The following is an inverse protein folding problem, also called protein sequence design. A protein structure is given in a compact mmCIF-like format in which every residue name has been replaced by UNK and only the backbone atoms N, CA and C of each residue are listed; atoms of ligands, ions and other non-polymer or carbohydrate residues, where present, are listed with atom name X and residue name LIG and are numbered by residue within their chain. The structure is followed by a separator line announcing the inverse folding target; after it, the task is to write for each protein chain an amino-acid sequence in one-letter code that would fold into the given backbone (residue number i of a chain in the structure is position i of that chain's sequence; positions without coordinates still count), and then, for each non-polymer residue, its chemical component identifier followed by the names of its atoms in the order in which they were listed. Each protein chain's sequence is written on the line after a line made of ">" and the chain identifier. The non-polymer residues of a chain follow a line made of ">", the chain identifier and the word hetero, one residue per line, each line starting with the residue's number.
data_IF_657440278739
#
_entry.id   IF_657440278739
#
_cell.length_a   1.000
_cell.length_b   1.000
_cell.length_c   1.000
_cell.angle_alpha   90.00
_cell.angle_beta   90.00
_cell.angle_gamma   90.00
#
_symmetry.space_group_name_H-M   'P 1'
#
loop_
_entity.id
_entity.type
_entity.pdbx_description
1 polymer ?
#
# COMPACT_ATOMS: atom_id res chain seq x y z
N UNK A 1 -27.88 -8.18 11.74
CA UNK A 1 -28.60 -7.27 13.13
C UNK A 1 -27.58 -6.38 12.58
N UNK A 2 -28.14 -5.04 12.48
CA UNK A 2 -28.02 -3.88 11.99
C UNK A 2 -27.36 -2.46 13.05
N UNK A 3 -26.25 -2.11 12.88
CA UNK A 3 -26.36 -0.70 13.58
C UNK A 3 -27.43 0.25 13.72
N UNK A 4 -27.89 0.55 14.89
CA UNK A 4 -28.89 1.67 15.24
C UNK A 4 -28.26 2.56 15.39
N UNK A 5 -28.66 3.83 15.32
CA UNK A 5 -28.08 5.10 15.12
C UNK A 5 -29.20 5.95 16.02
N UNK A 6 -28.65 6.16 17.83
CA UNK A 6 -29.30 7.06 18.73
C UNK A 6 -29.32 8.40 18.27
N UNK A 7 -27.59 9.01 17.99
CA UNK A 7 -27.73 9.80 17.84
C UNK A 7 -27.17 10.17 16.09
N UNK A 8 -27.21 10.95 15.28
CA UNK A 8 -26.49 10.76 14.12
C UNK A 8 -27.80 10.71 12.99
N UNK A 9 -27.07 11.10 12.08
CA UNK A 9 -28.33 10.13 10.64
C UNK A 9 -27.24 8.72 10.04
N UNK A 10 -27.66 7.55 9.81
CA UNK A 10 -27.27 6.61 8.86
C UNK A 10 -27.30 6.68 7.52
N UNK A 11 -28.36 7.88 6.81
CA UNK A 11 -27.80 8.41 5.73
C UNK A 11 -26.33 9.42 5.16
N UNK A 12 -26.05 10.20 6.64
CA UNK A 12 -25.22 10.92 6.50
C UNK A 12 -24.43 10.91 7.67
N UNK A 13 -23.46 9.68 7.93
CA UNK A 13 -22.39 9.58 8.73
C UNK A 13 -21.42 9.89 9.13
N UNK A 14 -21.14 10.60 10.15
CA UNK A 14 -19.70 11.22 10.38
C UNK A 14 -18.51 11.16 9.91
N UNK A 15 -17.83 10.02 10.33
CA UNK A 15 -16.98 9.30 10.15
C UNK A 15 -16.80 8.87 10.79
N UNK A 16 -17.39 8.91 12.43
CA UNK A 16 -16.66 8.96 13.51
C UNK A 16 -17.95 8.71 14.47
N UNK A 17 -17.57 7.38 15.34
CA UNK A 17 -19.33 7.13 15.96
C UNK A 17 -18.55 6.35 17.55
N UNK A 18 -19.20 6.47 18.59
CA UNK A 18 -19.68 6.08 19.45
C UNK A 18 -20.04 4.58 19.52
N UNK A 19 -19.86 3.18 19.79
CA UNK A 19 -20.46 2.13 19.73
C UNK A 19 -20.82 1.82 21.14
N UNK A 20 -21.93 1.67 21.09
CA UNK A 20 -22.50 0.67 22.79
C UNK A 20 -23.22 -0.48 22.42
N UNK A 21 -23.10 -1.63 23.20
CA UNK A 21 -23.77 -2.69 23.16
C UNK A 21 -24.19 -2.88 24.85
N UNK A 22 -25.10 -3.48 24.74
CA UNK A 22 -25.43 -3.79 26.55
C UNK A 22 -24.67 -5.18 26.76
N UNK A 23 -24.64 -5.90 27.73
CA UNK A 23 -24.47 -7.23 28.61
C UNK A 23 -25.77 -8.08 28.51
N UNK A 24 -25.25 -9.54 28.17
CA UNK A 24 -26.47 -10.43 28.15
C UNK A 24 -27.04 -10.48 29.09
N UNK A 25 -25.85 -10.75 29.83
CA UNK A 25 -26.06 -11.24 31.43
C UNK A 25 -26.81 -9.75 32.52
N UNK A 26 -26.31 -8.29 32.49
CA UNK A 26 -26.72 -7.55 32.93
C UNK A 26 -27.07 -6.50 31.69
N UNK A 27 -28.65 -6.17 31.92
CA UNK A 27 -28.46 -4.72 30.70
C UNK A 27 -28.40 -3.72 31.25
N UNK A 28 -27.65 -3.51 32.58
CA UNK A 28 -27.38 -2.36 32.75
C UNK A 28 -25.70 -2.03 32.91
N UNK A 29 -25.07 -3.11 32.20
CA UNK A 29 -23.79 -2.52 31.95
C UNK A 29 -23.71 -2.80 30.21
N UNK A 30 -22.70 -1.42 30.06
CA UNK A 30 -22.72 -1.33 28.87
C UNK A 30 -21.22 -0.87 28.60
N UNK A 31 -21.41 -1.71 27.46
CA UNK A 31 -19.95 -1.67 26.86
C UNK A 31 -19.79 -0.67 25.61
N UNK A 32 -18.24 0.19 25.35
CA UNK A 32 -18.53 0.88 24.16
C UNK A 32 -17.27 1.07 23.50
N UNK A 33 -16.86 1.20 22.62
CA UNK A 33 -15.58 1.50 21.93
C UNK A 33 -15.78 2.62 21.00
N UNK A 34 -14.62 3.00 20.37
CA UNK A 34 -14.79 4.46 19.65
C UNK A 34 -14.49 3.73 18.06
N UNK A 35 -15.89 4.32 17.02
CA UNK A 35 -15.19 3.86 15.80
C UNK A 35 -14.44 4.76 14.83
N UNK A 36 -13.51 4.78 14.29
CA UNK A 36 -12.98 5.92 13.34
C UNK A 36 -13.08 5.51 11.73
N UNK A 37 -13.47 6.16 10.67
CA UNK A 37 -13.23 5.98 9.58
C UNK A 37 -12.23 7.04 9.00
N UNK A 38 -10.73 6.79 8.89
CA UNK A 38 -10.34 7.66 8.66
C UNK A 38 -10.66 8.43 7.17
N UNK A 39 -10.45 10.03 7.10
CA UNK A 39 -11.15 10.98 6.30
C UNK A 39 -10.23 11.29 4.94
N UNK A 40 -8.56 10.65 5.16
CA UNK A 40 -7.57 10.39 4.55
C UNK A 40 -7.28 8.87 4.27
N UNK A 41 -6.94 8.72 3.19
CA UNK A 41 -6.25 6.88 3.15
C UNK A 41 -5.23 6.95 3.98
N UNK A 42 -5.60 5.73 4.95
CA UNK A 42 -4.72 5.66 6.07
C UNK A 42 -3.90 4.19 5.79
N UNK A 43 -2.79 4.00 6.07
CA UNK A 43 -2.15 2.68 6.44
C UNK A 43 -1.82 2.45 7.30
N UNK A 44 -1.84 1.43 8.13
CA UNK A 44 -1.10 0.86 9.49
C UNK A 44 0.00 0.27 9.53
N UNK A 45 0.62 0.04 8.08
CA UNK A 45 2.21 -0.20 7.94
C UNK A 45 3.13 1.21 7.72
N UNK A 46 2.56 1.59 7.41
CA UNK A 46 3.47 2.76 7.67
C UNK A 46 3.64 3.53 9.21
N UNK A 47 3.20 2.81 10.10
CA UNK A 47 3.48 3.29 11.41
C UNK A 47 4.27 1.71 12.19
N UNK A 48 4.54 1.13 11.33
CA UNK A 48 4.74 -0.34 11.78
C UNK A 48 6.80 -0.19 11.29
N UNK A 49 7.27 -0.66 12.45
CA UNK A 49 8.84 -0.21 12.54
C UNK A 49 8.94 -1.58 11.90
N UNK A 50 9.97 -1.05 10.37
CA UNK A 50 10.35 -2.75 9.45
C UNK A 50 11.14 -3.09 9.91
N UNK A 51 11.61 -3.43 11.10
CA UNK A 51 11.64 -5.01 12.09
C UNK A 51 10.75 -5.84 12.24
N UNK A 52 9.52 -5.29 12.36
CA UNK A 52 8.09 -6.06 12.76
C UNK A 52 7.13 -6.36 11.56
N UNK A 53 7.53 -5.69 10.12
CA UNK A 53 6.83 -5.86 9.47
C UNK A 53 7.17 -7.22 8.54
N UNK A 54 8.75 -7.63 9.06
CA UNK A 54 9.04 -8.63 8.51
C UNK A 54 8.61 -10.06 9.30
N UNK A 55 8.10 -9.98 9.89
CA UNK A 55 7.50 -11.28 10.46
C UNK A 55 5.91 -11.27 10.73
N UNK A 56 5.21 -10.30 9.75
CA UNK A 56 3.72 -10.15 9.94
C UNK A 56 3.38 -10.94 8.63
N UNK A 57 2.43 -12.16 8.58
CA UNK A 57 1.80 -12.47 7.03
C UNK A 57 1.79 -11.43 6.38
N UNK A 58 1.97 -11.73 4.84
CA UNK A 58 1.47 -10.82 4.20
C UNK A 58 0.24 -10.39 3.59
N UNK A 59 -0.90 -11.17 3.89
CA UNK A 59 -2.20 -11.10 4.27
C UNK A 59 -2.18 -10.16 5.15
N UNK A 60 -1.81 -10.35 6.55
CA UNK A 60 -2.31 -9.39 7.74
C UNK A 60 -1.59 -7.90 7.17
N UNK A 61 -0.51 -7.85 6.55
CA UNK A 61 -0.21 -6.62 6.08
C UNK A 61 -0.99 -5.81 5.00
N UNK A 62 -1.57 -6.95 4.09
CA UNK A 62 -2.36 -6.51 3.16
C UNK A 62 -3.88 -5.63 3.85
N UNK A 63 -4.26 -6.10 4.59
CA UNK A 63 -5.68 -5.48 5.75
C UNK A 63 -5.35 -4.63 6.06
N UNK A 64 -4.27 -4.72 6.70
CA UNK A 64 -3.47 -3.13 7.96
C UNK A 64 -2.92 -2.36 6.74
N UNK A 65 -2.74 -2.50 5.45
CA UNK A 65 -2.62 -1.43 3.81
C UNK A 65 -4.05 -0.50 3.75
N UNK A 66 -4.83 -0.88 4.32
CA UNK A 66 -5.97 -0.26 3.99
C UNK A 66 -7.33 -0.60 4.75
N UNK A 67 -7.21 0.34 5.65
CA UNK A 67 -8.01 0.62 6.86
C UNK A 67 -9.46 1.60 6.31
N UNK A 68 -10.54 0.84 6.10
CA UNK A 68 -11.53 1.51 6.13
C UNK A 68 -12.20 2.07 7.09
N UNK A 69 -12.76 0.70 8.34
CA UNK A 69 -12.93 1.43 9.58
C UNK A 69 -12.34 0.73 10.74
N UNK A 70 -12.13 1.55 11.89
CA UNK A 70 -11.23 0.92 12.85
C UNK A 70 -11.97 1.09 14.04
N UNK A 71 -12.29 0.28 15.28
CA UNK A 71 -12.62 0.32 16.53
C UNK A 71 -11.31 0.91 17.51
N UNK A 72 -11.43 1.58 18.48
CA UNK A 72 -10.35 1.93 19.24
C UNK A 72 -11.15 2.15 20.63
N UNK A 73 -10.30 1.32 21.32
CA UNK A 73 -9.78 0.30 21.56
C UNK A 73 -10.55 -1.02 20.48
N UNK A 74 -9.77 -2.11 20.38
CA UNK A 74 -9.90 -2.91 19.69
C UNK A 74 -11.27 -4.15 20.18
N UNK A 75 -11.92 -3.39 21.10
CA UNK A 75 -12.48 -4.56 21.76
C UNK A 75 -13.47 -2.88 22.47
N UNK A 76 -14.74 -3.93 22.81
CA UNK A 76 -15.68 -3.10 23.55
C UNK A 76 -15.44 -3.20 25.25
N UNK A 77 -14.92 -1.82 25.75
CA UNK A 77 -14.48 -2.01 26.63
C UNK A 77 -15.98 -1.46 27.61
N UNK A 78 -15.81 -2.06 29.13
CA UNK A 78 -16.94 -1.38 30.05
C UNK A 78 -17.15 0.24 29.88
N UNK A 79 -18.18 0.69 29.66
CA UNK A 79 -18.56 2.15 30.04
C UNK A 79 -18.76 2.79 31.27
N UNK A 80 -18.55 4.14 31.79
CA UNK A 80 -18.87 4.68 32.52
C UNK A 80 -20.74 4.82 33.55
N UNK A 81 -21.51 5.29 31.83
CA UNK A 81 -22.32 4.99 31.75
C UNK A 81 -22.85 5.81 30.75
N UNK A 82 -24.02 5.25 30.16
CA UNK A 82 -25.04 5.81 28.92
C UNK A 82 -24.87 7.09 28.56
N UNK A 83 -25.02 8.16 29.74
CA UNK A 83 -25.49 9.25 29.91
C UNK A 83 -24.44 10.29 29.69
N UNK A 84 -23.20 9.74 29.89
CA UNK A 84 -22.15 10.11 29.71
C UNK A 84 -21.44 9.86 28.63
N UNK A 85 -22.06 8.63 27.84
CA UNK A 85 -21.01 8.71 26.14
C UNK A 85 -22.18 9.59 25.46
N UNK A 86 -23.49 9.79 25.70
CA UNK A 86 -24.59 10.93 24.95
C UNK A 86 -23.86 12.17 25.37
N UNK A 87 -23.84 12.60 26.61
CA UNK A 87 -22.95 13.67 26.61
C UNK A 87 -21.74 13.93 25.55
N UNK A 88 -20.97 13.14 25.55
CA UNK A 88 -19.65 13.06 25.14
C UNK A 88 -19.61 13.01 23.35
N UNK A 89 -20.62 12.01 22.85
CA UNK A 89 -21.30 12.15 21.35
C UNK A 89 -21.34 13.92 21.24
N UNK A 90 -22.06 14.40 22.20
CA UNK A 90 -23.10 15.30 21.94
C UNK A 90 -22.15 16.57 21.99
N UNK A 91 -20.67 16.73 22.99
CA UNK A 91 -19.96 17.49 23.04
C UNK A 91 -18.80 17.63 21.30
N UNK A 92 -18.73 16.05 21.47
CA UNK A 92 -17.63 15.88 20.00
C UNK A 92 -18.52 15.73 18.79
N UNK A 93 -19.39 16.33 18.97
CA UNK A 93 -20.66 16.17 17.80
C UNK A 93 -20.41 14.82 16.50
N UNK A 94 -20.71 13.51 17.27
CA UNK A 94 -19.57 12.32 17.62
C UNK A 94 -21.70 11.46 16.94
N UNK A 95 -21.55 10.54 16.23
CA UNK A 95 -22.63 9.24 15.81
C UNK A 95 -22.93 8.55 17.36
N UNK A 96 -23.90 8.50 17.58
CA UNK A 96 -23.74 7.27 18.92
C UNK A 96 -24.74 6.34 18.61
N UNK A 97 -24.35 4.92 18.58
CA UNK A 97 -24.99 3.82 17.97
C UNK A 97 -24.88 2.96 18.62
N UNK A 98 -26.00 2.05 18.57
CA UNK A 98 -26.14 0.59 19.48
C UNK A 98 -26.10 -0.30 18.25
N UNK A 99 -25.37 -1.45 18.66
CA UNK A 99 -25.26 -2.04 18.28
C UNK A 99 -25.37 -3.94 18.93
N UNK A 100 -25.94 -3.42 19.65
CA UNK A 100 -26.82 -4.87 20.35
C UNK A 100 -26.46 -5.46 21.69
N UNK A 101 -25.96 -6.79 21.89
CA UNK A 101 -25.88 -7.33 22.79
C UNK A 101 -24.77 -8.00 22.45
N UNK A 102 -23.93 -8.27 23.97
CA UNK A 102 -22.94 -9.20 23.84
C UNK A 102 -22.40 -9.39 25.19
N UNK A 103 -21.89 -10.89 25.18
CA UNK A 103 -21.29 -11.62 26.79
C UNK A 103 -20.71 -10.63 27.45
N UNK A 104 -20.42 -10.59 28.68
CA UNK A 104 -19.33 -9.85 29.10
C UNK A 104 -17.83 -10.73 29.21
N UNK A 105 -18.87 -12.15 29.45
CA UNK A 105 -17.20 -13.13 29.94
C UNK A 105 -16.96 -13.53 28.10
N UNK A 106 -17.25 -12.99 27.29
CA UNK A 106 -16.21 -13.26 25.44
C UNK A 106 -15.66 -12.40 25.41
N UNK A 107 -14.46 -12.16 25.48
CA UNK A 107 -13.42 -11.16 24.80
C UNK A 107 -13.61 -11.14 23.24
N UNK A 108 -13.42 -12.43 23.05
CA UNK A 108 -13.35 -12.58 21.53
C UNK A 108 -14.92 -11.83 20.87
N UNK A 109 -15.87 -12.38 21.51
CA UNK A 109 -16.75 -11.79 20.77
C UNK A 109 -17.25 -10.53 20.52
N UNK A 110 -16.65 -9.87 21.83
CA UNK A 110 -16.66 -8.33 22.04
C UNK A 110 -15.46 -7.79 20.60
N UNK A 111 -14.23 -8.35 20.78
CA UNK A 111 -13.83 -7.81 19.53
C UNK A 111 -14.39 -7.96 18.45
N UNK A 112 -14.71 -9.46 17.67
CA UNK A 112 -15.29 -9.66 16.82
C UNK A 112 -16.39 -8.43 16.30
N UNK A 113 -17.65 -8.49 17.18
CA UNK A 113 -18.60 -7.04 17.12
C UNK A 113 -18.10 -6.01 17.08
N UNK A 114 -17.14 -5.49 18.09
CA UNK A 114 -16.28 -4.27 17.29
C UNK A 114 -16.08 -4.10 15.87
N UNK A 115 -15.12 -5.01 15.69
CA UNK A 115 -14.50 -4.97 14.25
C UNK A 115 -15.47 -4.93 13.16
N UNK A 116 -16.49 -5.97 13.33
CA UNK A 116 -17.85 -5.93 12.24
C UNK A 116 -18.71 -4.86 12.32
N UNK A 117 -18.71 -3.96 13.43
CA UNK A 117 -19.82 -2.92 12.87
C UNK A 117 -18.73 -1.71 12.84
N UNK A 118 -17.33 -1.93 13.29
CA UNK A 118 -16.46 -0.93 12.34
C UNK A 118 -16.38 -1.01 10.96
N UNK A 119 -16.19 -1.76 10.11
CA UNK A 119 -16.85 -2.22 9.12
C UNK A 119 -18.31 -2.09 8.30
N UNK A 120 -18.93 -2.12 8.78
CA UNK A 120 -20.09 -1.60 8.26
C UNK A 120 -20.92 -0.36 8.39
N UNK A 121 -20.17 0.41 9.68
CA UNK A 121 -19.80 1.64 10.08
C UNK A 121 -19.39 2.62 8.74
N UNK A 122 -18.29 2.36 8.48
CA UNK A 122 -17.40 2.67 7.51
C UNK A 122 -17.96 2.25 6.21
N UNK A 123 -18.77 0.85 6.08
CA UNK A 123 -19.26 1.41 4.72
C UNK A 123 -20.50 2.17 4.36
N UNK A 124 -21.33 2.54 5.21
CA UNK A 124 -22.14 3.53 5.06
C UNK A 124 -21.59 4.89 5.13
N UNK A 125 -20.20 5.29 5.69
CA UNK A 125 -19.43 6.30 5.76
C UNK A 125 -19.19 6.29 3.84
N UNK A 126 -18.45 5.28 3.49
CA UNK A 126 -17.87 5.52 1.93
C UNK A 126 -19.00 5.97 0.69
N UNK A 127 -20.23 5.33 1.34
CA UNK A 127 -21.42 5.23 0.59
C UNK A 127 -22.19 6.64 0.58
N UNK A 128 -21.95 7.45 1.48
CA UNK A 128 -22.16 8.77 1.54
C UNK A 128 -21.58 10.03 1.47
N UNK A 129 -19.94 9.76 1.42
CA UNK A 129 -18.71 9.79 0.81
C UNK A 129 -18.73 10.22 -1.04
N UNK A 130 -19.33 8.94 -1.23
CA UNK A 130 -19.49 8.52 -2.63
C UNK A 130 -20.59 9.73 -3.38
N UNK A 131 -21.67 10.08 -2.82
CA UNK A 131 -22.73 10.26 -3.00
C UNK A 131 -22.36 12.27 -2.92
N UNK A 132 -21.33 12.92 -2.20
CA UNK A 132 -21.20 14.13 -2.00
C UNK A 132 -19.90 14.29 -3.35
N UNK A 133 -19.52 13.61 -3.30
CA UNK A 133 -18.56 13.75 -5.38
C UNK A 133 -19.26 13.58 -6.64
N UNK A 134 -20.52 13.60 -6.43
CA UNK A 134 -21.66 13.57 -7.65
C UNK A 134 -22.02 14.99 -7.85
N UNK A 135 -21.51 16.19 -7.28
CA UNK A 135 -22.71 17.24 -7.13
C UNK A 135 -20.86 18.16 -7.88
N UNK A 136 -20.03 18.04 -8.35
CA UNK A 136 -19.18 19.14 -8.70
C UNK A 136 -19.25 19.28 -10.24
N UNK A 137 -20.05 20.10 -11.04
CA UNK A 137 -20.23 20.46 -12.84
C UNK A 137 -18.92 20.87 -13.01
N UNK A 138 -17.80 20.59 -13.10
CA UNK A 138 -16.64 20.74 -13.75
C UNK A 138 -15.10 19.78 -13.68
N UNK A 139 -15.03 19.15 -12.51
CA UNK A 139 -14.03 18.23 -12.57
C UNK A 139 -13.89 17.63 -14.16
N UNK A 140 -12.37 17.60 -14.33
CA UNK A 140 -12.41 16.86 -15.40
C UNK A 140 -12.31 15.09 -15.06
N UNK A 141 -12.89 14.09 -15.93
CA UNK A 141 -13.28 12.60 -14.92
C UNK A 141 -11.80 12.33 -14.58
N UNK A 142 -11.80 12.20 -12.94
CA UNK A 142 -10.83 11.30 -12.96
C UNK A 142 -11.05 10.26 -13.20
N UNK A 143 -9.83 9.99 -14.09
CA UNK A 143 -9.83 8.28 -14.29
C UNK A 143 -9.76 7.68 -13.16
N UNK A 144 -10.78 6.61 -13.03
CA UNK A 144 -10.82 5.60 -11.70
C UNK A 144 -9.68 5.66 -11.21
N UNK A 145 -9.56 5.89 -10.03
CA UNK A 145 -8.30 6.17 -8.75
C UNK A 145 -7.99 4.51 -9.00
N UNK A 146 -7.10 4.50 -9.95
CA UNK A 146 -5.97 3.27 -9.89
C UNK A 146 -6.18 2.65 -8.73
N UNK A 147 -6.36 1.57 -8.03
CA UNK A 147 -6.53 1.72 -6.84
C UNK A 147 -5.44 1.40 -6.31
N UNK A 148 -5.07 2.59 -5.05
CA UNK A 148 -3.68 2.66 -4.32
C UNK A 148 -2.98 1.62 -3.78
N UNK A 149 -3.25 0.49 -4.24
CA UNK A 149 -2.18 -1.13 -5.03
C UNK A 149 -1.07 -1.04 -5.00
N UNK A 150 -0.78 -0.09 -5.78
CA UNK A 150 0.26 -0.06 -6.10
C UNK A 150 1.61 1.20 -6.06
N UNK A 151 2.00 1.52 -4.41
CA UNK A 151 2.81 1.31 -3.67
C UNK A 151 3.68 0.25 -3.57
N UNK A 152 4.17 -0.26 -4.98
CA UNK A 152 5.21 -1.16 -5.33
C UNK A 152 6.37 -1.11 -3.76
N UNK A 153 6.10 -2.11 -2.74
CA UNK A 153 7.24 -1.93 -1.95
C UNK A 153 8.38 -2.30 -2.85
N UNK A 154 8.94 -2.66 -3.66
CA UNK A 154 10.38 -3.18 -4.59
C UNK A 154 10.26 -1.20 -5.00
N UNK A 155 9.52 -0.90 -5.49
CA UNK A 155 9.41 0.35 -6.16
C UNK A 155 9.75 1.63 -4.86
N UNK A 156 9.41 1.19 -3.92
CA UNK A 156 9.84 2.53 -2.69
C UNK A 156 11.15 2.08 -2.34
N UNK A 157 11.76 0.86 -2.46
CA UNK A 157 13.03 0.50 -1.71
C UNK A 157 13.90 0.88 -3.45
N UNK A 158 13.44 0.29 -3.96
CA UNK A 158 14.38 1.37 -5.48
C UNK A 158 14.70 3.05 -5.26
N UNK A 159 13.41 3.28 -4.84
CA UNK A 159 13.58 4.79 -4.56
C UNK A 159 15.03 5.13 -3.77
N UNK A 160 15.04 4.26 -3.15
CA UNK A 160 16.51 4.87 -1.39
C UNK A 160 17.55 4.25 -1.33
N UNK A 161 17.61 3.72 -2.96
CA UNK A 161 19.09 2.85 -3.21
C UNK A 161 20.17 4.27 -4.00
N UNK A 162 20.55 4.16 -3.63
CA UNK A 162 22.22 5.07 -4.59
C UNK A 162 22.34 4.25 -6.19
N UNK A 163 23.03 5.01 -6.75
CA UNK A 163 22.61 4.77 -8.02
C UNK A 163 23.82 3.28 -8.28
N UNK A 164 24.86 3.57 -7.32
CA UNK A 164 25.67 2.39 -7.58
C UNK A 164 24.80 1.03 -6.40
N UNK A 165 24.02 0.79 -6.11
CA UNK A 165 22.92 -0.51 -5.45
C UNK A 165 21.85 -0.45 -6.82
N UNK A 166 21.25 0.91 -7.42
CA UNK A 166 20.83 0.36 -8.56
C UNK A 166 21.11 -0.39 -9.52
N UNK A 167 22.64 0.30 -10.02
CA UNK A 167 23.42 -0.66 -11.57
C UNK A 167 23.82 -1.92 -11.00
N UNK A 168 24.27 -1.84 -9.66
CA UNK A 168 24.78 -3.44 -9.28
C UNK A 168 23.75 -4.41 -9.03
N UNK A 169 22.22 -3.67 -8.79
CA UNK A 169 21.09 -4.69 -8.74
C UNK A 169 20.69 -5.07 -10.37
N UNK A 170 20.64 -4.12 -10.95
CA UNK A 170 20.54 -4.09 -12.75
C UNK A 170 21.86 -4.83 -13.45
N UNK A 171 22.80 -5.27 -12.97
CA UNK A 171 23.75 -6.56 -13.13
C UNK A 171 22.97 -7.07 -12.89
N UNK A 172 23.09 -7.56 -11.87
CA UNK A 172 22.63 -9.05 -11.52
C UNK A 172 20.95 -10.00 -12.74
N UNK A 173 20.27 -8.72 -12.76
CA UNK A 173 19.16 -8.88 -13.63
C UNK A 173 19.26 -8.98 -15.20
N UNK A 174 20.55 -8.15 -15.55
CA UNK A 174 21.19 -8.86 -16.55
C UNK A 174 21.75 -10.37 -16.96
N UNK A 175 22.48 -10.26 -15.94
CA UNK A 175 22.77 -11.76 -15.70
C UNK A 175 21.73 -12.84 -15.97
N UNK A 176 20.30 -12.26 -14.98
CA UNK A 176 19.28 -13.53 -14.96
C UNK A 176 18.62 -13.54 -16.00
N UNK A 177 18.40 -12.07 -16.90
CA UNK A 177 18.03 -12.36 -18.34
C UNK A 177 18.91 -12.87 -19.19
N UNK A 178 20.00 -12.88 -19.36
CA UNK A 178 20.68 -14.21 -20.12
C UNK A 178 20.60 -15.27 -19.89
N UNK A 179 20.52 -15.88 -18.57
CA UNK A 179 20.28 -17.39 -18.44
C UNK A 179 18.55 -17.80 -18.55
N UNK A 180 17.77 -16.56 -18.73
CA UNK A 180 16.39 -16.87 -19.03
C UNK A 180 16.39 -17.44 -20.82
N UNK A 181 17.39 -16.28 -21.06
CA UNK A 181 16.96 -16.46 -22.52
C UNK A 181 17.76 -17.75 -23.15
N UNK A 182 18.88 -18.47 -22.61
CA UNK A 182 19.79 -19.48 -22.70
C UNK A 182 19.14 -20.59 -22.20
N UNK A 183 18.42 -20.31 -21.22
CA UNK A 183 16.96 -21.55 -21.16
C UNK A 183 15.72 -21.99 -21.66
N UNK A 184 15.38 -21.08 -22.60
CA UNK A 184 14.05 -20.88 -23.28
C UNK A 184 12.99 -20.34 -22.07
N UNK A 185 13.33 -19.71 -20.75
CA UNK A 185 12.65 -19.41 -19.97
C UNK A 185 11.87 -18.06 -20.10
N UNK A 186 10.44 -17.91 -20.73
CA UNK A 186 9.75 -17.21 -21.27
C UNK A 186 9.62 -16.19 -20.24
N UNK A 187 8.75 -16.91 -19.09
CA UNK A 187 8.41 -16.34 -17.79
C UNK A 187 9.23 -15.31 -17.54
N UNK A 188 9.87 -16.31 -16.60
CA UNK A 188 11.18 -15.57 -15.77
C UNK A 188 11.62 -14.83 -16.94
N UNK A 189 12.10 -14.44 -17.96
CA UNK A 189 12.78 -13.82 -18.88
C UNK A 189 11.70 -12.31 -18.70
N UNK A 190 10.30 -12.32 -18.72
CA UNK A 190 9.12 -11.19 -19.19
C UNK A 190 9.22 -10.51 -17.11
N UNK A 191 9.85 -11.51 -16.69
CA UNK A 191 9.31 -10.76 -14.99
C UNK A 191 10.64 -10.49 -15.03
N UNK A 192 11.59 -10.96 -15.09
CA UNK A 192 13.47 -10.30 -14.99
C UNK A 192 13.37 -9.02 -15.69
N UNK A 193 12.94 -8.75 -16.62
CA UNK A 193 12.84 -7.68 -17.83
C UNK A 193 11.53 -6.78 -17.26
N UNK A 194 10.64 -7.10 -16.49
CA UNK A 194 9.55 -5.49 -15.62
C UNK A 194 10.36 -5.29 -14.65
N UNK A 195 11.09 -5.99 -13.87
CA UNK A 195 12.34 -5.69 -12.99
C UNK A 195 13.17 -5.00 -13.61
N UNK A 196 13.70 -4.73 -14.36
CA UNK A 196 14.59 -4.44 -14.79
C UNK A 196 14.54 -2.43 -15.62
N UNK A 197 13.48 -2.88 -15.97
CA UNK A 197 12.26 -1.49 -16.80
C UNK A 197 12.39 -0.90 -15.68
N UNK A 198 11.73 -1.13 -14.29
CA UNK A 198 11.46 -0.22 -12.88
C UNK A 198 12.62 0.86 -12.29
N UNK A 199 13.40 -0.44 -12.51
CA UNK A 199 15.04 0.18 -12.08
C UNK A 199 15.88 1.09 -12.88
N UNK A 200 15.68 0.68 -14.49
CA UNK A 200 16.04 1.59 -15.04
C UNK A 200 14.75 3.18 -15.26
N UNK A 201 14.26 3.20 -15.08
CA UNK A 201 13.36 4.74 -14.90
C UNK A 201 13.64 4.95 -13.70
N UNK A 202 14.52 4.79 -12.80
CA UNK A 202 14.86 5.30 -11.49
C UNK A 202 16.39 6.21 -11.82
N UNK A 203 16.73 5.58 -12.65
CA UNK A 203 18.46 6.07 -13.05
C UNK A 203 18.04 7.18 -13.92
N UNK A 204 19.44 8.08 -13.22
CA UNK A 204 19.58 9.28 -15.03
C UNK A 204 19.57 9.13 -15.82
N UNK A 205 19.72 9.35 -16.88
CA UNK A 205 19.71 9.30 -18.28
C UNK A 205 21.20 9.25 -18.79
N UNK A 206 21.76 9.89 -18.11
CA UNK A 206 23.43 9.32 -18.37
C UNK A 206 24.22 8.31 -18.19
N UNK A 207 23.24 7.35 -17.57
CA UNK A 207 23.52 5.78 -17.07
C UNK A 207 22.71 5.08 -18.78
N UNK A 208 22.20 5.44 -18.97
CA UNK A 208 21.42 4.56 -20.53
C UNK A 208 21.03 3.38 -19.85
N UNK A 209 19.75 3.70 -18.82
CA UNK A 209 19.44 1.95 -18.16
C UNK A 209 18.06 1.37 -19.58
N UNK A 210 17.54 2.16 -20.34
CA UNK A 210 17.16 1.80 -21.41
C UNK A 210 17.49 0.73 -22.36
N UNK A 211 18.72 1.31 -22.99
CA UNK A 211 19.81 0.44 -23.41
C UNK A 211 20.01 -1.13 -23.36
N UNK A 212 20.52 -0.86 -21.68
CA UNK A 212 20.75 -1.70 -20.94
C UNK A 212 19.77 -2.97 -20.60
N UNK A 213 18.13 -2.38 -20.56
CA UNK A 213 17.51 -3.77 -20.93
C UNK A 213 17.08 -4.01 -22.11
N UNK A 214 17.05 -3.27 -23.24
CA UNK A 214 16.77 -3.77 -24.65
C UNK A 214 18.11 -4.35 -24.85
N UNK A 215 19.39 -4.49 -24.22
CA UNK A 215 20.57 -5.85 -24.91
C UNK A 215 20.55 -6.26 -24.30
N UNK A 216 20.11 -6.60 -22.75
CA UNK A 216 19.80 -7.36 -22.23
C UNK A 216 19.19 -8.44 -22.66
N UNK A 217 18.23 -8.27 -22.65
CA UNK A 217 16.52 -8.90 -23.30
C UNK A 217 16.70 -9.39 -25.17
N UNK A 218 17.78 -8.59 -25.68
CA UNK A 218 17.69 -9.68 -26.74
C UNK A 218 18.56 -10.87 -27.09
N UNK A 219 18.21 -11.67 -28.15
CA UNK A 219 18.51 -13.05 -27.49
C UNK A 219 19.74 -13.51 -28.50
N UNK A 220 20.28 -12.33 -29.42
CA UNK A 220 21.54 -12.12 -30.00
C UNK A 220 23.00 -12.45 -29.06
N UNK A 221 23.81 -13.27 -29.62
CA UNK A 221 24.98 -12.88 -28.76
C UNK A 221 25.60 -11.52 -28.99
N UNK A 222 25.13 -10.96 -29.69
CA UNK A 222 25.28 -9.26 -29.68
C UNK A 222 25.08 -8.13 -28.27
N UNK A 223 23.72 -8.81 -28.39
CA UNK A 223 22.90 -8.54 -26.72
C UNK A 223 23.62 -8.59 -25.70
N UNK A 224 24.21 -9.32 -25.36
CA UNK A 224 24.94 -9.66 -23.86
C UNK A 224 26.43 -9.07 -24.06
N UNK A 225 26.57 -8.57 -25.08
CA UNK A 225 28.34 -8.24 -25.13
C UNK A 225 27.48 -6.79 -25.17
N UNK A 226 26.72 -6.02 -25.96
CA UNK A 226 26.06 -5.09 -25.49
C UNK A 226 25.36 -4.48 -24.03
N UNK A 227 25.35 -5.50 -23.70
CA UNK A 227 24.68 -5.31 -22.24
C UNK A 227 25.34 -4.99 -21.29
N UNK A 228 26.79 -6.04 -21.23
CA UNK A 228 28.28 -5.55 -20.82
C UNK A 228 28.82 -4.13 -20.88
N UNK A 229 28.80 -3.95 -21.98
CA UNK A 229 29.43 -2.25 -22.12
C UNK A 229 28.45 -1.30 -21.50
N UNK A 230 27.21 -1.49 -22.16
CA UNK A 230 26.58 -0.61 -21.15
C UNK A 230 26.48 -0.39 -20.11
N UNK A 231 26.56 -1.33 -19.06
CA UNK A 231 26.77 -1.48 -17.81
C UNK A 231 28.37 -1.07 -17.24
N UNK A 232 29.39 -1.50 -18.26
CA UNK A 232 30.43 -1.10 -17.41
C UNK A 232 30.58 0.53 -17.84
N UNK A 233 30.05 0.55 -19.04
CA UNK A 233 29.78 2.08 -19.07
C UNK A 233 29.18 2.91 -18.09
N UNK A 234 28.01 2.63 -17.11
CA UNK A 234 27.30 3.32 -16.09
C UNK A 234 28.60 3.19 -14.89
N UNK A 235 29.20 2.14 -14.63
CA UNK A 235 29.97 1.91 -13.20
C UNK A 235 31.18 2.82 -13.56
N UNK A 236 31.91 2.92 -15.02
CA UNK A 236 32.96 4.11 -15.21
C UNK A 236 32.23 5.96 -15.04
N UNK A 237 31.00 5.79 -15.44
CA UNK A 237 30.97 7.44 -15.37
C UNK A 237 29.91 7.44 -13.93
N UNK A 238 29.86 6.02 -12.94
CA UNK A 238 29.37 6.68 -11.50
C UNK A 238 30.24 6.61 -10.97
N UNK A 239 32.09 6.10 -11.20
CA UNK A 239 33.48 6.37 -10.47
C UNK A 239 34.33 7.20 -10.90
N UNK A 240 33.60 8.24 -11.97
CA UNK A 240 34.53 9.13 -12.78
C UNK A 240 35.19 9.31 -13.46
N UNK A 241 35.82 7.76 -13.93
CA UNK A 241 36.44 7.15 -14.72
C UNK A 241 36.53 7.74 -16.37
N UNK A 242 36.40 8.64 -16.57
CA UNK A 242 35.92 9.29 -17.82
C UNK A 242 37.05 8.69 -18.76
N UNK A 243 38.18 8.27 -18.86
CA UNK A 243 39.06 7.88 -20.30
C UNK A 243 38.91 6.81 -20.46
N UNK A 244 37.88 5.73 -20.08
CA UNK A 244 38.04 4.64 -20.59
C UNK A 244 36.88 4.39 -21.38
N UNK A 245 35.71 5.89 -21.54
CA UNK A 245 34.63 5.70 -21.59
C UNK A 245 34.59 5.83 -23.42
N UNK A 246 35.40 6.71 -24.20
CA UNK A 246 35.80 6.60 -25.24
C UNK A 246 35.55 5.38 -26.03
N UNK A 247 36.48 4.66 -25.75
CA UNK A 247 36.89 2.75 -26.18
C UNK A 247 35.58 2.08 -25.91
N UNK A 248 34.70 2.23 -24.53
CA UNK A 248 33.53 1.77 -24.34
C UNK A 248 32.46 2.31 -25.83
N UNK A 249 32.22 3.58 -25.79
CA UNK A 249 31.02 4.08 -26.94
C UNK A 249 31.66 3.59 -28.34
N UNK A 250 32.86 3.50 -28.55
CA UNK A 250 33.53 3.06 -29.72
C UNK A 250 32.94 1.14 -30.26
N UNK A 251 33.46 0.88 -29.05
CA UNK A 251 32.82 -0.39 -28.89
C UNK A 251 30.98 -0.74 -29.45
N UNK A 252 30.41 -0.22 -28.53
CA UNK A 252 29.12 -0.19 -28.65
C UNK A 252 28.40 0.32 -30.10
N UNK A 253 29.03 1.13 -30.64
CA UNK A 253 28.59 1.50 -32.43
C UNK A 253 28.94 0.80 -33.16
N UNK A 254 29.82 0.08 -33.04
CA UNK A 254 30.24 -1.16 -33.80
C UNK A 254 29.84 -2.58 -33.42
N UNK A 255 28.72 -2.77 -32.57
CA UNK A 255 28.07 -3.61 -32.46
C UNK A 255 26.41 -3.31 -32.94
N UNK A 256 26.37 -1.98 -32.72
CA UNK A 256 25.25 -1.78 -33.28
C UNK A 256 24.83 -1.37 -35.34
N UNK A 257 26.31 -1.15 -35.83
CA UNK A 257 26.40 -1.44 -37.29
C UNK A 257 26.18 -2.94 -37.78
#
# INVERSE_FOLDING_TARGET
>A
MGINFLRGNPQAPKGHAIFIARSTNDPRTIFCTYCLVPPIPMSLTKYLPPLFAAQIPAEELRDAANVAGMPIPPMLEEATSLEYLEMLAERRDDDLCDIGTVSSRDEMSRMQMAALSSQEYAQMYANYASSLSLDSPGSPAIEEPTALDDLDAEELLLQTMSDRQKLAELGKLVGMARYALDGHDTALLKDTKKRMERIARLLAEKYRGTEVVAAAVNPDARGARLAELYLSRAFKLLDEEYAEIPGIERAIRELQE
#
